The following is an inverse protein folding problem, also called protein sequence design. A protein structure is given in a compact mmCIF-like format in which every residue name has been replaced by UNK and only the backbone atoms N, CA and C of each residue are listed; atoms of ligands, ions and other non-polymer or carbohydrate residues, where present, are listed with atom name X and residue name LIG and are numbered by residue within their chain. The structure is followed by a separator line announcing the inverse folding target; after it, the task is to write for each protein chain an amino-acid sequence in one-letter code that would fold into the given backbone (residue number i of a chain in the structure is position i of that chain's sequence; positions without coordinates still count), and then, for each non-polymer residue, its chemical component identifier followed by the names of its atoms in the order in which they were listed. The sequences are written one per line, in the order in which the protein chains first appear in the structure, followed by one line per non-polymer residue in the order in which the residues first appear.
data_IF_127001915738
#
_entry.id   IF_127001915738
#
_cell.length_a   1.000
_cell.length_b   1.000
_cell.length_c   1.000
_cell.angle_alpha   90.00
_cell.angle_beta   90.00
_cell.angle_gamma   90.00
#
_symmetry.space_group_name_H-M   'P 1'
#
loop_
_entity.id
_entity.type
_entity.pdbx_description
1 polymer ?
#
# COMPACT_ATOMS: atom_id res chain seq x y z
N UNK A 1 17.46 16.16 -6.30
CA UNK A 1 18.34 15.68 -5.17
C UNK A 1 18.58 14.66 -4.75
N UNK A 2 19.82 13.56 -4.56
CA UNK A 2 19.12 12.51 -3.40
C UNK A 2 19.39 12.98 -1.84
N UNK A 3 17.80 12.58 -0.96
CA UNK A 3 17.59 12.99 -0.24
C UNK A 3 18.45 12.52 1.40
N UNK A 4 19.53 12.88 1.45
CA UNK A 4 20.61 12.85 2.21
C UNK A 4 20.18 14.13 3.44
N UNK A 5 20.68 13.66 4.59
CA UNK A 5 21.21 14.89 5.56
C UNK A 5 21.56 14.34 6.08
N UNK A 6 22.76 15.42 6.50
CA UNK A 6 24.09 15.15 7.26
C UNK A 6 23.60 15.32 8.76
N UNK A 7 23.62 14.72 9.82
CA UNK A 7 23.41 14.34 11.13
C UNK A 7 24.34 14.24 12.04
N UNK A 8 24.84 14.74 12.75
CA UNK A 8 26.50 15.00 13.53
C UNK A 8 25.73 13.88 14.81
N UNK A 9 26.94 13.39 14.80
CA UNK A 9 26.46 12.26 15.87
C UNK A 9 25.79 10.75 15.15
N UNK A 10 25.09 10.90 13.78
CA UNK A 10 24.90 9.50 13.20
C UNK A 10 25.93 9.70 11.84
N UNK A 11 25.85 10.35 11.15
CA UNK A 11 26.32 10.50 9.71
C UNK A 11 25.39 10.85 9.02
N UNK A 12 25.40 10.36 7.55
CA UNK A 12 24.21 10.93 6.50
C UNK A 12 22.97 10.08 6.89
N UNK A 13 21.82 10.46 6.41
CA UNK A 13 20.72 9.96 7.04
C UNK A 13 19.89 10.22 6.11
N UNK A 14 19.26 9.24 5.54
CA UNK A 14 17.63 9.09 4.44
C UNK A 14 16.26 9.41 4.78
N UNK A 15 15.90 10.93 4.31
CA UNK A 15 14.36 10.82 4.57
C UNK A 15 13.48 10.27 3.22
N UNK A 16 12.82 9.45 3.27
CA UNK A 16 11.46 8.91 2.96
C UNK A 16 10.83 10.18 2.14
N UNK A 17 10.47 9.40 0.69
CA UNK A 17 10.20 10.66 -0.42
C UNK A 17 8.65 11.61 0.38
N UNK A 18 7.50 10.96 0.75
CA UNK A 18 6.55 11.56 1.31
C UNK A 18 6.40 12.23 2.59
N UNK A 19 7.62 12.02 2.89
CA UNK A 19 7.97 12.66 4.37
C UNK A 19 9.43 14.71 3.71
N UNK A 20 9.63 14.43 3.20
CA UNK A 20 10.80 15.28 2.28
C UNK A 20 9.77 16.88 2.33
N UNK A 21 8.87 17.14 2.70
CA UNK A 21 8.04 18.39 2.45
C UNK A 21 8.46 18.89 4.08
N UNK A 22 8.66 17.83 4.82
CA UNK A 22 8.70 18.51 6.23
C UNK A 22 10.03 18.65 6.76
N UNK A 23 11.04 18.18 5.38
CA UNK A 23 12.44 18.04 5.84
C UNK A 23 13.12 18.64 4.44
N UNK A 24 13.03 20.28 4.01
CA UNK A 24 13.60 20.79 3.01
C UNK A 24 15.39 20.63 2.89
N UNK A 25 15.70 20.67 1.49
CA UNK A 25 17.28 20.77 1.62
C UNK A 25 17.92 21.40 2.80
N UNK A 26 17.46 22.57 3.05
CA UNK A 26 18.56 23.15 3.88
C UNK A 26 17.91 22.88 5.40
N UNK A 27 17.44 22.42 5.58
CA UNK A 27 16.85 22.23 7.05
C UNK A 27 17.78 21.76 8.10
N UNK A 28 17.87 22.08 9.10
CA UNK A 28 18.91 21.46 10.26
C UNK A 28 17.74 20.45 10.77
N UNK A 29 18.52 19.11 10.54
CA UNK A 29 18.33 17.74 11.24
C UNK A 29 19.12 17.47 12.88
N UNK A 30 18.73 17.50 14.03
CA UNK A 30 19.34 17.31 15.26
C UNK A 30 19.19 16.04 15.91
N UNK A 31 20.24 15.27 16.10
CA UNK A 31 19.84 13.96 17.22
C UNK A 31 19.77 14.39 18.73
N UNK A 32 18.25 14.23 19.30
CA UNK A 32 18.16 13.81 20.56
C UNK A 32 17.77 12.72 21.40
N UNK A 33 18.60 12.41 22.33
CA UNK A 33 18.70 11.56 23.34
C UNK A 33 17.87 11.53 24.20
N UNK A 34 18.18 10.66 25.54
CA UNK A 34 17.34 10.38 26.25
C UNK A 34 17.64 11.49 27.74
N UNK A 35 18.84 12.24 27.14
CA UNK A 35 19.26 13.20 28.07
C UNK A 35 18.68 14.57 27.78
N UNK A 36 18.09 14.83 26.49
CA UNK A 36 17.60 16.03 25.52
C UNK A 36 15.62 15.45 25.76
N UNK A 37 15.56 14.21 25.88
CA UNK A 37 14.01 14.24 25.94
C UNK A 37 13.39 14.17 27.44
N UNK A 38 13.92 14.43 28.55
CA UNK A 38 14.18 15.08 29.77
C UNK A 38 13.84 16.65 29.48
N UNK A 39 14.50 16.90 28.38
CA UNK A 39 13.97 18.23 28.45
C UNK A 39 13.41 18.74 27.31
N UNK A 40 11.90 17.96 26.76
CA UNK A 40 10.79 18.80 26.09
C UNK A 40 11.15 20.09 25.30
N UNK A 41 11.44 21.23 26.12
CA UNK A 41 11.39 22.30 25.41
C UNK A 41 12.97 22.77 24.81
N UNK A 42 14.02 22.27 24.75
CA UNK A 42 15.00 22.21 24.05
C UNK A 42 14.18 21.37 22.24
N UNK A 43 13.76 20.97 22.25
CA UNK A 43 13.32 19.97 21.05
C UNK A 43 12.44 21.26 20.36
N UNK A 44 11.25 21.39 21.60
CA UNK A 44 10.45 22.80 21.10
C UNK A 44 10.89 23.32 20.65
N UNK A 45 12.43 24.31 21.15
CA UNK A 45 13.07 25.28 20.46
C UNK A 45 13.59 25.33 19.51
N UNK A 46 13.39 24.43 18.86
CA UNK A 46 14.62 23.45 17.87
C UNK A 46 13.81 23.37 16.57
N UNK A 47 12.39 22.51 16.99
CA UNK A 47 11.11 22.56 15.96
C UNK A 47 10.74 24.10 15.67
N UNK A 48 10.88 25.16 16.47
CA UNK A 48 9.91 26.62 16.13
C UNK A 48 10.78 27.30 15.50
N UNK A 49 11.95 26.93 15.62
CA UNK A 49 13.47 27.83 14.47
C UNK A 49 13.38 27.04 13.49
N UNK A 50 12.61 25.82 13.04
CA UNK A 50 12.25 25.23 11.94
C UNK A 50 13.18 23.86 11.78
N UNK A 51 13.63 23.45 12.58
CA UNK A 51 14.37 22.51 12.21
C UNK A 51 13.69 21.31 12.83
N UNK A 52 14.20 19.50 12.23
CA UNK A 52 13.47 18.49 12.52
C UNK A 52 14.49 18.22 13.51
N UNK A 53 13.90 17.25 14.65
CA UNK A 53 14.33 16.51 15.43
C UNK A 53 13.86 14.74 15.15
N UNK A 54 15.65 14.43 15.22
CA UNK A 54 15.43 13.04 14.93
C UNK A 54 15.89 12.35 16.47
N UNK A 55 14.96 11.43 16.90
CA UNK A 55 14.87 10.90 18.17
C UNK A 55 15.01 9.61 18.35
N UNK A 56 15.78 9.33 19.73
CA UNK A 56 16.34 8.03 19.77
C UNK A 56 16.28 8.32 21.23
N UNK A 57 16.13 6.63 21.58
CA UNK A 57 16.17 6.43 23.18
C UNK A 57 14.43 5.59 23.62
N UNK A 58 14.35 6.09 24.85
CA UNK A 58 13.91 5.69 25.90
C UNK A 58 11.67 5.59 25.32
N UNK A 59 10.80 4.95 25.01
CA UNK A 59 9.44 5.27 24.63
C UNK A 59 8.98 6.26 25.50
N UNK A 60 8.86 6.09 26.54
CA UNK A 60 8.32 7.01 27.54
C UNK A 60 8.40 8.33 27.85
N UNK A 61 9.54 8.21 27.69
CA UNK A 61 10.41 9.62 27.34
C UNK A 61 9.77 10.49 26.30
N UNK A 62 10.05 9.59 25.01
CA UNK A 62 9.54 9.88 24.14
C UNK A 62 8.43 10.48 23.46
N UNK A 63 7.45 9.25 24.19
CA UNK A 63 5.73 9.77 23.96
C UNK A 63 5.22 10.69 24.95
N UNK A 64 6.32 10.99 26.52
CA UNK A 64 6.11 12.62 27.30
C UNK A 64 6.44 14.13 25.88
N UNK A 65 7.43 13.48 25.34
CA UNK A 65 7.79 14.61 24.53
C UNK A 65 6.85 15.05 23.14
N UNK A 66 6.27 13.41 22.98
CA UNK A 66 5.30 13.98 21.78
C UNK A 66 4.34 14.78 22.26
N UNK A 67 3.47 14.51 23.25
CA UNK A 67 2.83 14.86 24.31
C UNK A 67 2.75 16.40 24.53
N UNK A 68 4.03 17.02 25.14
CA UNK A 68 4.35 17.80 25.04
C UNK A 68 4.31 19.00 24.14
N UNK A 69 4.87 18.92 22.80
CA UNK A 69 4.72 19.50 21.74
C UNK A 69 3.36 19.29 22.00
N UNK A 70 2.43 18.45 21.20
CA UNK A 70 1.21 18.30 20.94
C UNK A 70 0.41 19.62 21.97
N UNK A 71 0.66 19.47 23.12
CA UNK A 71 0.27 20.60 23.74
C UNK A 71 0.44 21.94 23.63
N UNK A 72 1.69 22.32 22.89
CA UNK A 72 2.10 23.75 22.20
C UNK A 72 1.46 23.98 21.07
N UNK A 73 1.26 23.35 20.36
CA UNK A 73 1.46 23.27 18.58
C UNK A 73 0.91 24.44 17.90
N UNK A 74 0.02 24.97 18.37
CA UNK A 74 -0.46 25.97 18.29
C UNK A 74 1.13 27.27 18.24
N UNK A 75 1.79 27.50 19.28
CA UNK A 75 2.72 28.49 19.07
C UNK A 75 3.82 27.53 18.01
N UNK A 76 3.99 26.40 17.16
CA UNK A 76 4.77 26.06 16.39
C UNK A 76 3.85 26.34 15.19
N UNK A 77 2.96 27.16 15.04
CA UNK A 77 2.53 27.56 13.38
C UNK A 77 2.68 28.94 13.16
N UNK A 78 3.34 29.41 12.36
CA UNK A 78 3.54 30.35 12.18
C UNK A 78 2.27 31.10 11.13
N UNK A 79 1.51 32.31 11.70
CA UNK A 79 0.77 33.02 11.42
C UNK A 79 0.53 33.24 9.82
N UNK A 80 -0.25 32.68 8.66
CA UNK A 80 0.08 33.15 7.58
C UNK A 80 -0.31 34.55 7.28
N UNK A 81 0.52 35.19 6.71
CA UNK A 81 0.51 36.94 6.25
C UNK A 81 -0.63 37.77 5.46
N UNK A 82 -1.56 36.46 4.92
CA UNK A 82 -2.55 36.96 4.35
C UNK A 82 -4.16 36.92 4.81
N UNK A 83 -4.33 37.38 5.98
CA UNK A 83 -5.58 37.88 6.87
C UNK A 83 -6.39 38.92 6.51
N UNK A 84 -5.24 40.24 6.26
CA UNK A 84 -5.62 41.38 6.40
C UNK A 84 -5.79 41.70 4.72
N UNK A 85 -6.81 42.20 4.27
CA UNK A 85 -7.06 42.67 3.12
C UNK A 85 -8.15 41.97 1.92
N UNK A 86 -9.11 41.14 1.73
CA UNK A 86 -10.08 40.93 0.80
C UNK A 86 -11.12 41.09 0.70
N UNK A 87 -11.78 42.43 0.60
CA UNK A 87 -12.75 42.62 0.33
C UNK A 87 -13.89 41.43 -0.55
N UNK A 88 -14.71 40.97 0.11
CA UNK A 88 -16.17 39.95 -0.42
C UNK A 88 -16.95 40.43 -1.76
N UNK A 89 -15.70 39.97 -2.72
CA UNK A 89 -16.53 39.85 -4.19
C UNK A 89 -17.05 38.99 -4.21
N UNK A 90 -18.64 38.67 -4.22
CA UNK A 90 -18.97 37.79 -4.71
C UNK A 90 -19.17 37.62 -5.99
N UNK A 91 -18.30 36.41 -6.84
CA UNK A 91 -18.89 35.49 -8.04
C UNK A 91 -17.54 34.69 -8.79
N UNK A 92 -17.76 33.79 -8.01
CA UNK A 92 -17.34 31.98 -9.27
C UNK A 92 -17.25 30.78 -8.62
N UNK A 93 -17.83 30.36 -8.37
CA UNK A 93 -18.17 28.99 -7.89
C UNK A 93 -17.94 28.16 -9.06
N UNK A 94 -16.51 27.57 -9.04
CA UNK A 94 -15.85 26.14 -9.00
C UNK A 94 -14.32 26.35 -8.84
N UNK A 95 -13.81 26.30 -7.80
CA UNK A 95 -12.70 25.50 -7.41
C UNK A 95 -12.88 24.89 -5.79
N UNK A 96 -12.60 23.72 -6.19
CA UNK A 96 -12.79 23.11 -4.58
C UNK A 96 -11.22 23.53 -3.49
N UNK A 97 -12.10 24.84 -2.65
CA UNK A 97 -10.92 25.06 -1.55
C UNK A 97 -10.09 23.88 -1.59
N UNK A 98 -8.93 23.49 -1.91
CA UNK A 98 -7.66 23.20 -1.03
C UNK A 98 -7.39 23.79 0.40
N UNK A 99 -7.85 23.86 1.28
CA UNK A 99 -7.52 24.02 2.31
C UNK A 99 -6.13 23.63 2.47
N UNK A 100 -5.57 24.29 2.30
CA UNK A 100 -3.86 24.44 2.89
C UNK A 100 -3.66 23.68 4.49
N UNK A 101 -4.12 22.30 4.33
CA UNK A 101 -3.83 21.09 5.76
C UNK A 101 -2.71 21.96 6.75
N UNK A 102 -2.92 22.59 6.89
CA UNK A 102 -1.93 23.19 7.83
C UNK A 102 -0.60 22.08 8.81
N UNK A 103 -0.01 21.76 8.34
CA UNK A 103 0.86 20.40 8.22
C UNK A 103 1.30 20.35 9.85
N UNK A 104 0.69 19.19 10.64
CA UNK A 104 1.02 19.21 11.97
C UNK A 104 2.34 19.06 12.46
N UNK A 105 2.53 20.19 13.34
CA UNK A 105 4.26 20.15 13.70
C UNK A 105 4.70 18.83 14.30
N UNK A 106 4.10 18.02 14.68
CA UNK A 106 4.62 16.58 14.90
C UNK A 106 4.95 15.87 14.13
N UNK A 107 5.12 16.53 12.84
CA UNK A 107 5.29 15.82 11.39
C UNK A 107 6.91 15.73 11.43
N UNK A 108 7.81 16.84 12.10
CA UNK A 108 8.95 17.03 12.31
C UNK A 108 9.66 16.30 13.58
N UNK A 109 8.86 15.61 14.19
CA UNK A 109 9.51 14.96 15.37
C UNK A 109 9.74 13.25 14.97
N UNK A 110 11.06 12.58 14.38
CA UNK A 110 11.33 11.78 13.46
C UNK A 110 11.77 10.48 14.25
N UNK A 111 11.57 9.51 14.36
CA UNK A 111 12.16 8.69 15.08
C UNK A 111 13.73 7.89 14.27
N UNK A 112 14.23 7.94 14.70
CA UNK A 112 15.74 7.07 14.08
C UNK A 112 16.00 5.74 14.11
N UNK A 113 16.07 5.71 12.40
CA UNK A 113 16.08 4.46 12.60
C UNK A 113 17.38 3.63 11.80
N UNK A 114 17.96 2.58 12.18
CA UNK A 114 19.73 2.45 11.26
C UNK A 114 19.33 1.86 9.92
N UNK A 115 20.19 1.49 9.08
CA UNK A 115 20.38 0.88 7.87
C UNK A 115 19.18 -0.14 7.56
N UNK A 116 19.17 -0.95 8.73
CA UNK A 116 18.54 -2.20 8.47
C UNK A 116 17.01 -2.19 8.97
N UNK A 117 16.28 -1.23 9.20
CA UNK A 117 15.17 -0.85 9.42
C UNK A 117 14.82 -1.16 11.26
N UNK A 118 15.65 -1.60 11.86
CA UNK A 118 15.59 -1.68 13.61
C UNK A 118 15.30 -0.37 14.13
N UNK A 119 14.10 0.25 14.85
CA UNK A 119 13.87 1.67 15.58
C UNK A 119 14.67 1.78 16.70
N UNK A 120 15.19 3.01 16.56
CA UNK A 120 16.31 3.17 17.68
C UNK A 120 15.51 3.93 19.10
N UNK A 121 14.36 2.87 19.43
CA UNK A 121 13.90 3.20 20.67
C UNK A 121 13.74 1.84 21.74
N UNK A 122 13.79 2.20 22.98
CA UNK A 122 14.10 1.41 24.01
C UNK A 122 12.58 1.50 24.32
N UNK A 123 11.79 0.27 24.87
CA UNK A 123 12.62 -1.08 24.59
C UNK A 123 12.69 -1.16 22.80
N UNK A 124 13.12 -2.26 22.31
CA UNK A 124 13.05 -2.43 20.78
C UNK A 124 11.64 -3.16 20.05
N UNK A 125 11.10 -2.01 19.26
CA UNK A 125 9.74 -2.68 18.68
C UNK A 125 10.37 -3.28 17.32
N UNK A 126 10.12 -4.67 17.18
CA UNK A 126 10.33 -5.35 15.35
C UNK A 126 9.45 -4.72 14.64
N UNK A 127 9.65 -4.39 13.95
CA UNK A 127 8.75 -3.93 12.67
C UNK A 127 9.47 -4.39 11.30
N UNK A 128 9.47 -5.14 10.69
CA UNK A 128 9.80 -5.99 9.89
C UNK A 128 9.73 -4.83 8.25
N UNK A 129 10.11 -4.92 7.48
CA UNK A 129 10.17 -4.38 5.93
C UNK A 129 9.61 -2.57 6.67
N UNK A 130 10.16 -1.85 7.11
CA UNK A 130 9.58 -0.03 7.95
C UNK A 130 9.96 0.43 6.30
N UNK A 131 10.91 0.04 5.84
CA UNK A 131 11.04 1.44 4.53
C UNK A 131 9.96 1.27 3.50
N UNK A 132 9.40 -0.05 3.31
CA UNK A 132 8.29 -0.50 2.21
C UNK A 132 7.02 -0.33 2.90
N UNK A 133 6.72 -0.14 4.39
CA UNK A 133 5.53 0.10 4.97
C UNK A 133 5.33 1.51 4.65
N UNK A 134 6.70 2.22 4.51
CA UNK A 134 6.79 4.32 4.32
C UNK A 134 6.79 3.94 3.27
N UNK A 135 6.12 3.24 2.41
CA UNK A 135 5.99 3.37 0.83
C UNK A 135 7.48 3.36 -0.11
N UNK A 136 8.43 3.24 0.70
CA UNK A 136 9.81 3.25 -0.02
C UNK A 136 10.35 1.99 -0.97
N UNK A 137 11.27 1.51 -1.16
CA UNK A 137 11.62 0.28 -2.26
C UNK A 137 12.94 -0.13 -0.93
N UNK A 138 12.92 -1.06 -0.69
CA UNK A 138 14.04 -1.61 0.19
C UNK A 138 15.20 -1.09 0.08
N UNK A 139 15.73 -0.63 -1.04
CA UNK A 139 17.25 0.11 -1.02
C UNK A 139 17.02 1.54 -1.29
N UNK A 140 16.06 1.92 -0.82
CA UNK A 140 16.23 3.24 -1.20
C UNK A 140 17.05 4.54 -0.22
N UNK A 141 17.52 3.86 0.86
CA UNK A 141 17.91 3.91 2.00
C UNK A 141 19.53 3.85 1.77
N UNK A 142 19.93 3.62 0.69
CA UNK A 142 21.34 3.07 0.10
C UNK A 142 22.41 2.43 1.58
N UNK A 143 21.99 1.57 2.44
CA UNK A 143 22.48 1.32 3.47
C UNK A 143 22.55 2.72 4.63
N UNK A 144 22.28 3.76 4.45
CA UNK A 144 21.92 4.89 5.49
C UNK A 144 20.49 4.39 6.22
N UNK A 145 21.11 4.82 7.91
CA UNK A 145 19.82 5.36 8.55
C UNK A 145 19.04 6.00 8.13
N UNK A 146 17.50 5.97 8.55
CA UNK A 146 16.69 7.02 8.31
C UNK A 146 15.35 7.61 8.91
N UNK A 147 14.78 8.42 8.94
CA UNK A 147 14.30 8.92 9.80
C UNK A 147 12.58 8.60 9.67
N UNK A 148 11.85 8.59 9.90
CA UNK A 148 10.38 8.20 10.33
C UNK A 148 9.29 9.38 10.94
N UNK A 149 8.60 10.14 10.78
CA UNK A 149 7.91 11.02 11.90
C UNK A 149 7.05 10.26 12.63
N UNK A 150 6.88 10.62 13.77
CA UNK A 150 6.58 9.58 14.93
C UNK A 150 4.83 9.47 14.52
N UNK A 151 4.33 10.49 14.19
CA UNK A 151 2.36 10.18 13.69
C UNK A 151 2.58 8.42 12.54
N UNK A 152 3.44 8.64 11.74
CA UNK A 152 3.40 7.62 10.73
C UNK A 152 3.86 6.55 11.37
N UNK A 153 5.45 6.44 11.71
CA UNK A 153 5.61 5.28 12.91
C UNK A 153 3.76 4.52 13.36
N UNK A 154 3.84 5.60 14.35
CA UNK A 154 2.28 4.96 15.30
C UNK A 154 0.93 4.73 14.39
N UNK A 155 0.81 5.38 12.86
CA UNK A 155 -0.37 5.02 12.17
C UNK A 155 0.25 3.40 11.65
N UNK A 156 1.59 3.22 11.27
CA UNK A 156 1.65 1.50 10.96
C UNK A 156 1.77 0.63 12.05
N UNK A 157 2.20 1.09 12.95
CA UNK A 157 2.01 0.03 14.21
C UNK A 157 0.75 -0.17 14.21
N UNK A 158 -0.44 1.03 14.72
CA UNK A 158 -1.87 0.42 14.77
C UNK A 158 -2.22 -0.34 13.38
N UNK A 159 -2.17 -0.02 12.06
CA UNK A 159 -2.92 -0.60 11.27
C UNK A 159 -1.94 -2.41 11.38
N UNK A 160 -0.91 -2.81 11.75
CA UNK A 160 -0.59 -3.98 11.95
C UNK A 160 -1.15 -4.38 12.88
N UNK A 161 -1.62 -3.66 13.81
CA UNK A 161 -2.18 -4.59 15.01
C UNK A 161 -3.97 -4.85 15.07
N UNK A 162 -4.47 -3.90 13.77
CA UNK A 162 -6.15 -4.51 13.23
C UNK A 162 -5.99 -5.81 12.65
N UNK A 163 -6.87 -6.80 13.18
CA UNK A 163 -7.04 -7.88 12.70
C UNK A 163 -7.87 -8.05 11.37
N UNK A 164 -8.17 -8.31 10.35
CA UNK A 164 -8.97 -8.47 9.53
C UNK A 164 -9.37 -10.16 8.84
N UNK A 165 -10.78 -10.34 9.79
CA UNK A 165 -10.75 -11.73 9.58
C UNK A 165 -11.98 -11.94 8.07
N UNK A 166 -11.94 -13.22 7.82
CA UNK A 166 -12.65 -13.55 6.71
C UNK A 166 -12.83 -15.03 6.86
N UNK A 167 -14.17 -15.26 6.62
CA UNK A 167 -14.76 -16.95 6.77
C UNK A 167 -14.09 -18.29 5.90
N UNK A 168 -12.88 -17.34 4.66
CA UNK A 168 -11.79 -17.86 3.54
C UNK A 168 -10.90 -18.66 4.51
N UNK A 169 -10.39 -18.15 5.17
CA UNK A 169 -9.45 -17.90 6.16
C UNK A 169 -9.12 -18.89 7.69
N UNK A 170 -8.34 -19.40 8.05
CA UNK A 170 -8.21 -20.05 9.78
C UNK A 170 -7.93 -19.02 10.60
N UNK A 171 -6.89 -18.14 10.16
CA UNK A 171 -5.84 -16.77 10.44
C UNK A 171 -6.83 -15.69 10.46
N UNK A 172 -6.80 -14.62 10.74
CA UNK A 172 -7.04 -13.12 10.29
C UNK A 172 -5.92 -12.37 9.71
N UNK A 173 -5.62 -11.45 8.85
CA UNK A 173 -4.99 -10.70 8.29
C UNK A 173 -4.45 -9.37 8.61
N UNK A 174 -3.68 -8.88 8.45
CA UNK A 174 -3.03 -7.61 8.69
C UNK A 174 -3.10 -6.82 7.51
N UNK A 175 -3.27 -5.50 7.87
CA UNK A 175 -2.87 -4.46 6.49
C UNK A 175 -2.71 -3.11 6.79
N UNK A 176 -1.37 -2.90 6.06
CA UNK A 176 -1.24 -1.41 6.24
C UNK A 176 -1.63 -0.39 5.65
N UNK A 177 -1.47 1.11 6.00
CA UNK A 177 -1.97 2.27 5.61
C UNK A 177 -1.78 2.22 3.66
N UNK A 178 -2.71 2.71 3.11
CA UNK A 178 -2.77 2.57 1.81
C UNK A 178 -3.05 1.31 1.14
N UNK A 179 -3.08 0.07 1.55
CA UNK A 179 -3.27 -1.00 1.37
C UNK A 179 -5.03 -1.55 1.41
N UNK A 180 -5.74 -2.07 0.69
CA UNK A 180 -6.91 -2.43 0.15
C UNK A 180 -7.37 -3.68 1.22
N UNK A 181 -8.60 -3.16 2.45
CA UNK A 181 -8.57 -4.14 3.22
C UNK A 181 -9.74 -5.05 2.65
N UNK A 182 -9.32 -6.46 2.66
CA UNK A 182 -10.41 -7.66 2.36
C UNK A 182 -11.46 -7.61 3.13
N UNK A 183 -12.67 -6.64 2.39
CA UNK A 183 -13.89 -6.53 3.25
C UNK A 183 -14.59 -7.06 2.65
N UNK A 184 -14.53 -7.31 1.41
CA UNK A 184 -15.72 -8.08 0.57
C UNK A 184 -15.58 -9.44 0.67
N UNK A 185 -16.17 -10.27 1.68
CA UNK A 185 -16.77 -11.46 1.36
C UNK A 185 -17.35 -12.50 0.24
N UNK A 186 -17.48 -11.64 -0.70
CA UNK A 186 -18.18 -11.76 -2.07
C UNK A 186 -17.36 -11.93 -3.31
N UNK A 187 -16.48 -10.70 -3.05
CA UNK A 187 -15.02 -10.95 -3.90
C UNK A 187 -14.33 -12.19 -3.57
N UNK A 188 -13.88 -12.76 -2.29
CA UNK A 188 -13.23 -13.70 -1.64
C UNK A 188 -13.33 -14.68 -2.05
N UNK A 189 -15.35 -15.04 -1.98
CA UNK A 189 -15.90 -16.19 -2.77
C UNK A 189 -15.94 -16.66 -4.01
N UNK A 190 -16.08 -15.10 -4.55
CA UNK A 190 -15.94 -15.91 -6.25
C UNK A 190 -14.62 -16.19 -6.75
N UNK A 191 -13.41 -15.60 -6.37
CA UNK A 191 -12.49 -15.98 -6.18
C UNK A 191 -11.82 -17.46 -6.06
N UNK A 192 -12.68 -17.98 -4.93
CA UNK A 192 -12.89 -19.52 -4.77
C UNK A 192 -13.59 -20.57 -5.42
N UNK A 193 -14.38 -19.85 -5.67
CA UNK A 193 -15.31 -20.71 -7.09
C UNK A 193 -14.33 -20.51 -8.40
N UNK A 194 -13.68 -19.93 -8.78
CA UNK A 194 -13.00 -19.54 -9.87
C UNK A 194 -11.53 -20.73 -9.52
N UNK A 195 -10.80 -20.86 -8.48
CA UNK A 195 -10.32 -21.42 -7.60
C UNK A 195 -10.40 -22.80 -7.71
N UNK A 196 -11.87 -23.31 -7.29
CA UNK A 196 -11.95 -24.48 -7.79
C UNK A 196 -12.40 -24.82 -8.86
N UNK A 197 -12.78 -24.54 -9.59
CA UNK A 197 -12.94 -24.97 -11.74
C UNK A 197 -11.86 -24.90 -12.38
N UNK A 198 -10.45 -24.44 -11.56
CA UNK A 198 -9.69 -24.42 -12.22
C UNK A 198 -8.25 -25.60 -11.78
N UNK A 199 -8.67 -26.07 -10.36
CA UNK A 199 -7.78 -27.00 -9.65
C UNK A 199 -7.47 -28.06 -10.46
N UNK A 200 -8.45 -28.68 -11.33
CA UNK A 200 -8.50 -29.76 -12.01
C UNK A 200 -7.76 -29.68 -13.43
N UNK A 201 -7.78 -28.88 -13.81
CA UNK A 201 -7.02 -28.63 -15.30
C UNK A 201 -5.69 -27.98 -14.86
N UNK A 202 -5.30 -27.55 -14.00
CA UNK A 202 -3.67 -27.26 -13.92
C UNK A 202 -2.88 -28.20 -13.65
N UNK A 203 -1.78 -28.53 -14.02
CA UNK A 203 -0.71 -29.44 -14.08
C UNK A 203 -0.11 -29.53 -12.73
N UNK A 204 0.90 -30.23 -12.37
CA UNK A 204 1.62 -30.37 -11.02
C UNK A 204 2.69 -29.32 -11.03
N UNK A 205 2.96 -28.98 -9.76
CA UNK A 205 3.81 -27.47 -9.73
C UNK A 205 2.97 -26.50 -10.41
N UNK A 206 2.03 -26.34 -10.68
CA UNK A 206 1.63 -25.02 -11.36
C UNK A 206 2.07 -23.62 -10.80
N UNK A 207 2.16 -22.95 -12.06
CA UNK A 207 2.82 -21.80 -12.08
C UNK A 207 1.56 -20.67 -11.51
N UNK A 208 1.82 -20.02 -10.84
CA UNK A 208 0.83 -18.85 -10.19
C UNK A 208 1.34 -17.38 -10.19
N UNK A 209 0.71 -16.76 -10.88
CA UNK A 209 0.59 -15.21 -10.48
C UNK A 209 -0.36 -14.46 -9.51
N UNK A 210 0.11 -13.74 -8.88
CA UNK A 210 -1.22 -12.50 -8.07
C UNK A 210 -0.84 -11.66 -8.72
N UNK A 211 -0.99 -10.83 -9.31
CA UNK A 211 -1.06 -9.59 -9.54
C UNK A 211 -2.23 -8.61 -8.72
N UNK A 212 -1.52 -7.74 -8.30
CA UNK A 212 -1.63 -6.21 -7.62
C UNK A 212 -2.26 -7.40 -6.32
N UNK A 213 -1.36 -8.15 -5.67
CA UNK A 213 -1.52 -8.86 -4.48
C UNK A 213 -2.05 -8.36 -2.76
N UNK A 214 -1.91 -7.42 -2.58
CA UNK A 214 -2.45 -6.34 -1.96
C UNK A 214 -2.29 -7.04 -0.61
N UNK A 215 -3.48 -7.67 0.50
CA UNK A 215 -3.42 -7.98 1.34
C UNK A 215 -2.61 -9.66 1.48
N UNK A 216 -2.81 -10.06 0.10
CA UNK A 216 -1.79 -11.21 0.00
C UNK A 216 -3.13 -12.28 0.06
N UNK A 217 -4.27 -11.96 0.25
CA UNK A 217 -5.30 -13.03 1.21
C UNK A 217 -5.52 -13.53 -0.80
N UNK A 218 -5.40 -13.56 -1.48
CA UNK A 218 -5.51 -14.04 -3.31
C UNK A 218 -4.42 -15.21 -3.05
N UNK A 219 -3.05 -14.71 -3.00
CA UNK A 219 -1.78 -15.55 -2.64
C UNK A 219 -2.24 -16.85 -1.76
N UNK A 220 -2.44 -16.58 -0.78
CA UNK A 220 -3.24 -17.45 0.23
C UNK A 220 -4.01 -18.49 -0.15
N UNK A 221 -4.80 -17.82 -0.61
CA UNK A 221 -6.14 -18.70 -1.43
C UNK A 221 -5.26 -19.84 -2.28
N UNK A 222 -5.08 -19.25 -3.59
CA UNK A 222 -4.07 -19.81 -4.19
C UNK A 222 -3.82 -21.16 -4.15
N UNK A 223 -2.86 -21.02 -2.72
CA UNK A 223 -1.95 -21.60 -1.85
C UNK A 223 -2.66 -23.11 -1.63
N UNK A 224 -3.96 -22.80 -0.64
CA UNK A 224 -4.54 -23.44 -0.51
C UNK A 224 -5.44 -24.10 -1.00
N UNK A 225 -6.43 -23.68 -2.17
CA UNK A 225 -7.19 -23.66 -2.54
C UNK A 225 -6.72 -25.20 -4.10
N UNK A 226 -5.88 -24.84 -4.55
CA UNK A 226 -4.96 -25.76 -5.49
C UNK A 226 -4.14 -26.36 -4.65
N UNK A 227 -4.14 -26.78 -3.68
CA UNK A 227 -3.26 -27.42 -2.95
C UNK A 227 -3.13 -29.07 -3.38
N UNK A 228 -3.92 -30.16 -3.99
CA UNK A 228 -3.78 -31.16 -4.64
C UNK A 228 -2.73 -30.77 -6.29
N UNK A 229 -2.81 -29.62 -6.88
CA UNK A 229 -1.13 -29.40 -7.43
C UNK A 229 0.33 -29.36 -6.85
N UNK A 230 0.14 -28.68 -5.78
CA UNK A 230 1.46 -28.11 -5.39
C UNK A 230 1.41 -26.71 -5.82
N UNK A 231 1.18 -25.61 -6.01
CA UNK A 231 1.65 -24.53 -6.85
C UNK A 231 2.63 -23.91 -6.07
N UNK A 232 3.19 -23.26 -7.19
CA UNK A 232 4.35 -21.91 -6.74
C UNK A 232 3.44 -20.80 -6.69
N UNK A 233 3.53 -20.12 -6.03
CA UNK A 233 2.64 -18.67 -6.49
C UNK A 233 3.51 -17.48 -6.17
N UNK A 234 3.92 -16.67 -7.49
CA UNK A 234 4.50 -15.52 -7.47
C UNK A 234 3.45 -14.15 -7.10
N UNK A 235 3.94 -13.57 -6.31
CA UNK A 235 2.53 -12.08 -5.75
C UNK A 235 3.52 -11.02 -6.24
N UNK A 236 2.83 -10.09 -6.65
CA UNK A 236 3.26 -8.68 -6.89
C UNK A 236 2.17 -7.60 -6.82
N UNK A 237 2.83 -6.28 -6.22
CA UNK A 237 2.45 -5.61 -6.22
C UNK A 237 2.85 -3.95 -6.73
N UNK A 238 2.53 -2.88 -7.41
CA UNK A 238 3.07 -1.74 -7.53
C UNK A 238 3.35 -1.04 -6.06
N UNK A 239 2.75 -1.54 -5.32
CA UNK A 239 2.61 -0.44 -3.50
C UNK A 239 4.21 -1.59 -2.85
N UNK A 240 5.00 -0.43 -2.39
CA UNK A 240 5.94 -1.16 -1.94
C UNK A 240 4.82 -1.79 -0.03
N UNK A 241 4.24 -0.91 0.25
CA UNK A 241 3.64 -1.28 1.61
C UNK A 241 2.37 -2.69 1.32
N UNK A 242 1.92 -2.69 0.36
CA UNK A 242 1.05 -4.25 0.05
C UNK A 242 2.17 -5.47 -0.34
N UNK A 243 3.70 -5.14 -1.09
CA UNK A 243 4.37 -5.99 -0.96
C UNK A 243 4.96 -6.53 0.38
N UNK A 244 4.85 -5.12 1.37
CA UNK A 244 5.56 -5.64 2.61
C UNK A 244 4.52 -6.38 3.42
N UNK A 245 3.15 -5.93 2.99
CA UNK A 245 1.63 -6.40 3.90
C UNK A 245 1.56 -7.80 3.37
N UNK A 246 1.45 -8.09 2.30
CA UNK A 246 1.80 -9.97 1.71
C UNK A 246 2.54 -10.49 2.21
N UNK A 247 3.99 -10.02 2.55
CA UNK A 247 5.36 -11.10 2.95
C UNK A 247 4.91 -11.16 4.62
N UNK A 248 3.98 -10.34 5.50
CA UNK A 248 3.86 -10.27 6.66
C UNK A 248 2.68 -11.23 7.12
N UNK A 249 1.87 -10.85 6.54
CA UNK A 249 0.38 -12.16 6.11
C UNK A 249 1.30 -13.61 5.68
N UNK A 250 1.79 -13.79 4.67
CA UNK A 250 2.65 -14.87 4.38
C UNK A 250 3.34 -15.53 5.30
N UNK A 251 4.05 -14.72 5.95
CA UNK A 251 5.09 -15.42 7.45
C UNK A 251 3.74 -15.97 8.35
N UNK A 252 3.01 -15.06 8.76
CA UNK A 252 1.71 -15.45 9.89
C UNK A 252 1.24 -16.78 9.65
N UNK A 253 0.96 -17.16 7.92
CA UNK A 253 0.43 -18.35 7.63
C UNK A 253 1.73 -19.54 7.15
N UNK A 254 2.87 -19.27 7.41
CA UNK A 254 3.90 -20.59 6.95
C UNK A 254 4.14 -20.18 5.66
N UNK A 255 3.27 -19.62 4.53
CA UNK A 255 3.50 -19.39 3.34
C UNK A 255 4.41 -18.81 2.50
N UNK A 256 5.69 -18.32 3.15
CA UNK A 256 6.53 -17.25 3.13
C UNK A 256 7.74 -18.27 2.57
N UNK A 257 8.37 -17.79 1.01
CA UNK A 257 10.00 -18.92 0.93
C UNK A 257 9.60 -20.26 0.50
N UNK A 258 8.32 -21.07 0.90
CA UNK A 258 8.16 -22.00 0.45
C UNK A 258 7.24 -22.68 -0.25
N UNK A 259 6.18 -21.98 -0.45
CA UNK A 259 5.02 -21.98 -1.74
C UNK A 259 4.77 -20.44 -2.15
N UNK A 260 5.05 -19.91 -1.46
CA UNK A 260 4.99 -18.20 -2.02
C UNK A 260 5.99 -17.12 -1.80
N UNK A 261 6.06 -16.51 -2.67
CA UNK A 261 7.26 -15.86 -3.08
C UNK A 261 6.36 -14.75 -3.12
N UNK A 262 7.60 -13.04 -2.91
CA UNK A 262 6.37 -11.82 -3.40
C UNK A 262 8.10 -10.98 -3.95
N UNK A 263 7.61 -10.73 -4.92
CA UNK A 263 8.86 -9.32 -5.97
C UNK A 263 9.24 -8.41 -5.46
N UNK A 264 9.88 -7.64 -5.81
CA UNK A 264 10.03 -6.23 -5.70
C UNK A 264 8.55 -5.71 -6.09
N UNK A 265 8.28 -4.45 -5.73
CA UNK A 265 7.27 -3.36 -5.99
C UNK A 265 7.53 -2.68 -7.64
N UNK A 266 6.61 -3.07 -8.34
CA UNK A 266 7.09 -2.70 -9.57
C UNK A 266 5.66 -2.41 -10.40
N UNK A 267 5.33 -1.93 -11.70
CA UNK A 267 4.59 -2.14 -12.39
C UNK A 267 3.40 -3.35 -13.02
N UNK A 268 2.77 -3.60 -13.00
CA UNK A 268 2.18 -4.65 -13.67
C UNK A 268 3.18 -5.88 -13.47
N UNK A 269 3.14 -6.50 -15.18
CA UNK A 269 4.81 -7.26 -15.06
C UNK A 269 6.04 -6.92 -15.44
N UNK A 270 6.58 -5.70 -14.57
CA UNK A 270 7.85 -5.40 -14.88
C UNK A 270 9.10 -5.87 -13.83
N UNK A 271 8.29 -6.33 -12.83
CA UNK A 271 9.18 -7.02 -11.81
C UNK A 271 8.88 -8.49 -11.55
N UNK A 272 8.15 -9.50 -12.91
CA UNK A 272 8.03 -10.46 -12.93
C UNK A 272 9.23 -11.11 -13.63
N UNK A 273 10.02 -10.59 -15.01
CA UNK A 273 11.07 -10.85 -15.69
C UNK A 273 10.33 -11.76 -16.72
N UNK A 274 10.62 -12.84 -17.09
CA UNK A 274 10.77 -13.84 -18.11
C UNK A 274 9.52 -14.83 -18.03
N UNK A 275 9.19 -14.97 -16.66
CA UNK A 275 8.12 -16.15 -16.02
C UNK A 275 6.71 -16.51 -17.01
N UNK A 276 6.74 -17.63 -16.85
CA UNK A 276 5.02 -18.02 -17.70
C UNK A 276 4.59 -18.98 -16.63
N UNK A 277 3.33 -18.65 -16.66
CA UNK A 277 2.41 -18.84 -15.49
C UNK A 277 1.02 -20.08 -16.05
N UNK A 278 0.98 -20.78 -15.42
CA UNK A 278 -0.26 -21.37 -15.56
C UNK A 278 -1.64 -20.69 -15.19
N UNK A 279 -1.58 -20.12 -14.24
CA UNK A 279 -2.65 -19.23 -13.55
C UNK A 279 -2.35 -17.52 -13.73
N UNK A 280 -2.46 -16.91 -13.92
CA UNK A 280 -2.52 -15.75 -13.39
C UNK A 280 -3.83 -15.29 -12.72
N UNK A 281 -3.96 -14.58 -11.80
CA UNK A 281 -5.28 -13.73 -10.93
C UNK A 281 -4.81 -12.42 -10.47
N UNK A 282 -5.94 -11.77 -10.78
CA UNK A 282 -5.57 -10.05 -10.87
C UNK A 282 -6.95 -9.76 -10.78
N UNK A 283 -7.20 -9.15 -9.12
CA UNK A 283 -8.75 -8.89 -8.82
C UNK A 283 -8.49 -6.93 -9.73
N UNK A 284 -8.70 -6.53 -10.40
CA UNK A 284 -9.05 -5.41 -10.63
C UNK A 284 -9.25 -4.23 -10.38
N UNK A 285 -8.20 -2.83 -10.17
CA UNK A 285 -9.08 -1.55 -9.99
C UNK A 285 -10.38 -1.67 -11.08
N UNK A 286 -11.14 -0.92 -9.91
CA UNK A 286 -12.56 -0.87 -10.77
C UNK A 286 -13.27 0.54 -11.38
N UNK A 287 -13.29 1.17 -10.36
CA UNK A 287 -13.74 2.92 -10.43
C UNK A 287 -12.82 3.41 -11.53
N UNK A 288 -13.51 3.63 -12.46
CA UNK A 288 -12.71 4.59 -13.25
C UNK A 288 -12.71 5.95 -13.03
N UNK A 289 -11.74 6.48 -12.55
CA UNK A 289 -11.38 8.05 -11.81
C UNK A 289 -10.12 7.85 -11.70
N UNK A 290 -9.48 9.17 -12.10
CA UNK A 290 -8.17 9.68 -11.75
C UNK A 290 -7.65 9.21 -9.99
N UNK A 291 -6.86 8.38 -10.41
CA UNK A 291 -6.21 8.60 -8.94
C UNK A 291 -5.29 9.52 -8.27
N UNK A 292 -5.67 9.78 -6.65
CA UNK A 292 -5.49 11.43 -6.38
C UNK A 292 -4.50 11.25 -4.99
N UNK A 293 -4.51 9.47 -4.61
CA UNK A 293 -3.75 9.20 -3.45
C UNK A 293 -3.47 7.60 -3.19
N UNK A 294 -2.16 7.52 -2.85
CA UNK A 294 -1.73 5.82 -2.99
C UNK A 294 -2.74 4.68 -2.84
N UNK A 295 -3.76 4.75 -1.76
CA UNK A 295 -4.81 4.16 -1.04
C UNK A 295 -5.84 3.76 -2.14
N UNK A 296 -6.22 5.06 -3.68
CA UNK A 296 -6.80 4.80 -4.59
C UNK A 296 -6.49 3.72 -5.50
N UNK A 297 -5.10 3.38 -5.82
CA UNK A 297 -4.19 2.78 -6.54
C UNK A 297 -4.98 1.56 -6.73
N UNK A 298 -5.57 1.18 -5.46
CA UNK A 298 -5.90 -0.50 -5.52
C UNK A 298 -7.61 -0.23 -6.02
N UNK A 299 -8.08 0.90 -6.19
CA UNK A 299 -9.67 0.50 -6.74
C UNK A 299 -9.84 2.05 -7.71
N UNK A 300 -9.12 2.39 -8.47
CA UNK A 300 -8.91 3.61 -9.23
C UNK A 300 -8.28 3.15 -10.44
N UNK A 301 -8.72 3.41 -11.72
CA UNK A 301 -8.21 2.77 -13.32
C UNK A 301 -8.70 3.75 -14.33
N UNK A 302 -7.94 5.60 -14.40
CA UNK A 302 -7.95 6.03 -14.90
C UNK A 302 -8.17 6.16 -16.28
N UNK A 303 -9.64 5.80 -17.12
CA UNK A 303 -9.67 5.34 -18.53
C UNK A 303 -9.58 3.76 -18.99
N UNK A 304 -9.65 3.07 -17.95
CA UNK A 304 -9.44 1.71 -17.57
C UNK A 304 -8.15 1.26 -18.16
N UNK A 305 -6.99 2.12 -18.15
CA UNK A 305 -5.70 1.99 -18.35
C UNK A 305 -5.02 0.72 -17.91
N UNK A 306 -4.83 0.22 -16.40
CA UNK A 306 -4.24 -0.29 -15.93
C UNK A 306 -5.08 -1.55 -16.67
N UNK A 307 -6.22 -2.30 -16.58
CA UNK A 307 -7.14 -3.37 -17.22
C UNK A 307 -6.37 -3.89 -18.47
N UNK A 308 -6.46 -2.13 -19.76
CA UNK A 308 -6.13 -1.97 -20.82
C UNK A 308 -4.65 -2.73 -21.30
N UNK A 309 -3.85 -1.91 -20.25
CA UNK A 309 -2.17 -2.94 -20.13
C UNK A 309 -1.81 -4.04 -19.32
N UNK A 310 -2.74 -4.52 -18.53
CA UNK A 310 -3.04 -5.76 -17.84
C UNK A 310 -2.88 -7.00 -19.03
N UNK A 311 -4.16 -6.67 -19.70
CA UNK A 311 -4.69 -7.56 -20.92
C UNK A 311 -3.68 -7.27 -22.17
N UNK A 312 -3.09 -6.48 -22.81
CA UNK A 312 -2.02 -6.29 -23.69
C UNK A 312 -0.47 -7.07 -23.51
N UNK A 313 -0.42 -7.56 -22.24
CA UNK A 313 0.75 -8.42 -21.52
C UNK A 313 0.79 -9.38 -21.02
N UNK A 314 -0.49 -9.70 -20.85
CA UNK A 314 -0.94 -11.25 -20.44
C UNK A 314 -0.69 -12.29 -21.46
N UNK A 315 -0.43 -12.52 -22.42
CA UNK A 315 -0.47 -13.26 -23.38
C UNK A 315 1.20 -13.59 -23.25
N UNK A 316 1.99 -12.81 -22.95
CA UNK A 316 3.55 -13.21 -22.66
C UNK A 316 3.78 -13.80 -21.57
N UNK A 317 2.80 -13.97 -21.01
CA UNK A 317 2.80 -14.64 -19.52
C UNK A 317 2.21 -16.09 -18.76
N UNK A 318 1.14 -16.01 -20.34
CA UNK A 318 0.65 -17.32 -19.86
C UNK A 318 1.87 -18.37 -20.70
N UNK A 319 1.66 -19.79 -20.07
CA UNK A 319 1.58 -21.04 -20.61
C UNK A 319 0.78 -20.88 -21.78
N UNK A 320 1.01 -21.99 -22.86
CA UNK A 320 -0.02 -22.52 -23.68
C UNK A 320 -1.12 -23.38 -23.43
N UNK A 321 -1.40 -22.95 -22.30
CA UNK A 321 -2.31 -24.10 -21.57
C UNK A 321 -2.93 -22.67 -20.68
N UNK A 322 -2.07 -21.79 -20.28
CA UNK A 322 -2.94 -20.55 -19.27
C UNK A 322 -3.97 -19.75 -19.11
N UNK A 323 -3.81 -19.43 -17.76
CA UNK A 323 -5.66 -19.47 -17.64
C UNK A 323 -5.63 -17.93 -17.02
N UNK A 324 -6.94 -17.18 -17.02
CA UNK A 324 -6.93 -16.00 -15.92
C UNK A 324 -7.94 -15.64 -15.29
N UNK A 325 -7.72 -15.57 -14.18
CA UNK A 325 -9.07 -15.18 -13.38
C UNK A 325 -9.00 -14.27 -12.95
N UNK A 326 -9.74 -12.83 -13.30
CA UNK A 326 -10.23 -11.44 -13.40
C UNK A 326 -11.15 -11.14 -12.84
N UNK A 327 -11.06 -10.47 -11.37
CA UNK A 327 -12.01 -9.68 -10.51
C UNK A 327 -11.98 -8.38 -11.29
N UNK A 328 -13.57 -7.84 -11.22
CA UNK A 328 -13.87 -6.48 -11.36
C UNK A 328 -15.35 -6.60 -11.30
N UNK A 329 -15.71 -4.62 -10.94
CA UNK A 329 -16.61 -4.71 -10.65
C UNK A 329 -17.73 -3.43 -11.55
N UNK A 330 -19.22 -3.93 -11.75
CA UNK A 330 -19.78 -2.72 -12.20
C UNK A 330 -19.91 -1.57 -11.71
N UNK A 331 -19.23 -0.78 -10.84
CA UNK A 331 -19.36 0.53 -10.02
C UNK A 331 -19.21 1.50 -11.30
N UNK A 332 -18.51 1.34 -11.97
CA UNK A 332 -18.57 2.73 -12.85
C UNK A 332 -19.56 2.59 -13.93
N UNK A 333 -20.43 1.62 -13.73
CA UNK A 333 -21.49 1.22 -15.07
C UNK A 333 -21.37 0.34 -16.19
N UNK A 334 -22.66 0.04 -16.27
CA UNK A 334 -22.39 -1.28 -18.00
C UNK A 334 -21.28 -1.36 -18.82
N UNK A 335 -21.32 -0.14 -18.76
CA UNK A 335 -20.61 0.70 -20.13
C UNK A 335 -19.22 0.15 -20.02
N UNK A 336 -18.69 0.10 -18.85
CA UNK A 336 -17.15 -0.07 -18.74
C UNK A 336 -16.82 -1.43 -18.50
N UNK A 337 -18.05 -2.67 -18.26
CA UNK A 337 -18.51 -4.17 -18.57
C UNK A 337 -17.79 -3.95 -19.70
N UNK A 338 -18.88 -3.60 -20.56
CA UNK A 338 -19.34 -3.77 -22.45
C UNK A 338 -17.16 -3.49 -23.20
N UNK A 339 -16.77 -2.12 -22.08
CA UNK A 339 -15.22 -1.97 -22.95
C UNK A 339 -14.49 -3.09 -22.55
N UNK A 340 -14.78 -4.05 -21.15
CA UNK A 340 -13.87 -4.54 -20.71
C UNK A 340 -13.84 -5.86 -21.69
N UNK A 341 -15.28 -6.60 -21.96
CA UNK A 341 -15.43 -7.34 -22.63
C UNK A 341 -15.04 -7.37 -24.09
N UNK A 342 -15.21 -6.40 -24.76
CA UNK A 342 -14.66 -5.99 -25.90
C UNK A 342 -12.95 -6.08 -25.82
N UNK A 343 -12.09 -5.46 -24.84
CA UNK A 343 -10.85 -5.86 -24.47
C UNK A 343 -10.15 -6.87 -24.47
N UNK A 344 -10.96 -8.07 -23.90
CA UNK A 344 -11.08 -9.41 -24.09
C UNK A 344 -10.88 -10.20 -25.31
N UNK A 345 -11.78 -9.71 -26.26
CA UNK A 345 -11.70 -10.24 -27.77
C UNK A 345 -10.68 -9.71 -28.77
N UNK A 346 -10.43 -7.92 -28.13
CA UNK A 346 -9.44 -7.50 -29.24
C UNK A 346 -7.94 -7.92 -28.81
N UNK A 347 -7.82 -8.71 -27.22
CA UNK A 347 -6.26 -8.85 -27.13
C UNK A 347 -6.34 -10.61 -26.69
N UNK A 348 -7.71 -11.40 -27.73
CA UNK A 348 -7.25 -12.77 -27.74
C UNK A 348 -7.76 -13.92 -26.94
N UNK A 349 -8.61 -13.14 -25.96
CA UNK A 349 -9.02 -13.94 -24.34
C UNK A 349 -10.50 -14.53 -25.02
N UNK A 350 -10.88 -15.79 -24.72
CA UNK A 350 -12.48 -16.07 -24.67
C UNK A 350 -12.60 -16.25 -23.33
N UNK A 351 -13.61 -15.47 -22.96
CA UNK A 351 -14.65 -15.84 -21.93
C UNK A 351 -14.76 -17.31 -21.60
N UNK A 352 -14.39 -18.41 -20.58
CA UNK A 352 -14.73 -19.62 -20.23
C UNK A 352 -15.82 -19.93 -19.32
N UNK A 353 -15.61 -19.51 -17.90
CA UNK A 353 -16.67 -19.03 -17.09
C UNK A 353 -17.10 -17.40 -16.33
N UNK A 354 -17.73 -17.29 -15.91
CA UNK A 354 -18.31 -16.20 -15.16
C UNK A 354 -19.31 -16.13 -13.86
N UNK A 355 -18.35 -15.89 -13.04
CA UNK A 355 -18.93 -16.01 -11.86
C UNK A 355 -19.32 -14.62 -11.44
N UNK A 356 -20.44 -14.45 -11.02
CA UNK A 356 -21.59 -13.51 -10.67
C UNK A 356 -22.02 -12.93 -9.29
N UNK A 357 -21.80 -11.65 -8.34
CA UNK A 357 -22.88 -11.79 -7.31
C UNK A 357 -22.96 -10.21 -7.61
N UNK A 358 -24.66 -10.01 -7.21
CA UNK A 358 -24.84 -8.70 -6.93
C UNK A 358 -24.97 -8.17 -4.92
N UNK A 359 -23.78 -7.03 -5.09
CA UNK A 359 -24.06 -6.61 -3.53
C UNK A 359 -24.69 -4.80 -3.56
N UNK A 360 -24.77 -4.83 -2.22
CA UNK A 360 -24.91 -3.49 -2.09
C UNK A 360 -23.57 -2.58 -1.83
N UNK A 361 -23.27 -1.26 -2.47
CA UNK A 361 -22.29 -0.57 -2.41
C UNK A 361 -22.11 0.08 -0.96
N UNK A 362 -20.63 0.14 -0.55
CA UNK A 362 -20.31 0.41 0.79
C UNK A 362 -20.98 1.40 1.00
N UNK A 363 -20.98 2.56 -0.02
CA UNK A 363 -21.09 4.16 -0.34
C UNK A 363 -22.88 4.38 0.55
N UNK A 364 -23.98 3.44 -0.10
CA UNK A 364 -25.03 3.66 -0.11
C UNK A 364 -26.07 1.74 0.23
N UNK A 365 -27.22 2.36 0.97
CA UNK A 365 -27.89 0.76 1.22
C UNK A 365 -28.83 0.69 -0.13
N UNK A 366 -28.81 1.79 -0.91
CA UNK A 366 -29.97 1.78 -2.31
C UNK A 366 -29.22 1.76 -3.55
N UNK A 367 -28.07 1.62 -3.48
CA UNK A 367 -27.47 0.88 -4.58
C UNK A 367 -26.69 0.31 -4.65
N UNK A 368 -26.72 -0.66 -6.09
CA UNK A 368 -26.23 -2.22 -5.64
C UNK A 368 -25.26 -2.09 -7.38
N UNK A 369 -24.21 -3.19 -7.20
CA UNK A 369 -23.22 -3.08 -7.50
C UNK A 369 -23.05 -4.90 -8.03
N UNK A 370 -22.54 -5.08 -8.92
CA UNK A 370 -22.32 -6.53 -9.55
C UNK A 370 -20.62 -6.71 -9.67
N UNK A 371 -20.40 -7.42 -8.82
CA UNK A 371 -18.84 -8.16 -8.57
C UNK A 371 -18.79 -9.46 -9.87
N UNK A 372 -17.88 -9.24 -10.78
CA UNK A 372 -18.02 -10.57 -11.60
C UNK A 372 -16.16 -10.96 -11.61
N UNK A 373 -16.35 -12.13 -11.40
CA UNK A 373 -14.67 -12.80 -11.67
C UNK A 373 -14.90 -13.91 -13.15
N UNK A 374 -13.84 -13.32 -14.03
CA UNK A 374 -14.17 -14.05 -15.21
C UNK A 374 -13.37 -15.16 -15.14
N UNK A 375 -12.94 -16.40 -15.79
CA UNK A 375 -12.00 -17.30 -16.26
C UNK A 375 -11.84 -16.92 -18.10
N UNK A 376 -10.77 -16.56 -18.11
CA UNK A 376 -10.06 -16.15 -19.84
C UNK A 376 -9.30 -17.16 -19.69
N UNK A 377 -9.39 -17.82 -21.07
CA UNK A 377 -8.17 -17.97 -22.15
C UNK A 377 -7.55 -17.71 -23.12
N UNK A 378 -6.47 -17.86 -23.64
CA UNK A 378 -6.09 -17.70 -24.96
C UNK A 378 -6.67 -18.52 -26.09
N UNK A 379 -6.88 -17.81 -26.77
CA UNK A 379 -7.52 -17.90 -27.92
C UNK A 379 -6.48 -18.88 -28.72
#
# INVERSE_FOLDING_TARGET
MLPFYEVGGVGQVFVPTQFRDFAPEDVRIKLFTNQDLERPNRIFSHIKRGGVAALSGDSDLISNTVEFINRKKDELVKPSPNQEGRKRDFKSSDRPRAEKKQSSPLLKLMILVNASGLLQVEPASDLPYLLELVGENPEANQDCPFLIPVPALKKIQDSLQQPYETDALEKSLVVSENVLPPQSKDTIHLFQQGFWCVKDSLPMEAAVLDLGCGSGILSILAAHRLAGCKPRVLASDILPEAVATTRINLYRFNLYGAQVEVTRAGDLFEPIGNQKFDLIVFNAPWVVARCRSRAEIAIHDENQNTVRRFLAQTQDYLTSCGQVLLGYADHSGQKMITNLETMFETHGFLIQDVFRKRVPTHRSKKKWENITVYRLCGS
#
